data_IF_758826854165
#
_entry.id   IF_758826854165
#
_cell.length_a   1.000
_cell.length_b   1.000
_cell.length_c   1.000
_cell.angle_alpha   90.00
_cell.angle_beta   90.00
_cell.angle_gamma   90.00
#
_symmetry.space_group_name_H-M   'P 1'
#
loop_
_entity.id
_entity.type
_entity.pdbx_description
1 polymer ?
#
# COMPACT_ATOMS: atom_id res chain seq x y z
N UNK A 1 -12.17 16.10 0.48
CA UNK A 1 -10.95 16.27 0.18
C UNK A 1 -10.17 15.56 0.48
N UNK A 2 -10.24 15.89 1.82
CA UNK A 2 -8.97 14.84 2.62
C UNK A 2 -8.76 13.69 2.54
N UNK A 3 -10.43 13.75 3.19
CA UNK A 3 -10.60 12.26 3.25
C UNK A 3 -10.30 11.02 1.82
N UNK A 4 -10.73 11.62 0.61
CA UNK A 4 -10.50 11.22 -1.12
C UNK A 4 -9.18 10.73 -0.83
N UNK A 5 -8.10 11.93 -0.72
CA UNK A 5 -6.68 12.05 -0.89
C UNK A 5 -5.88 10.59 0.66
N UNK A 6 -6.85 10.52 1.78
CA UNK A 6 -6.05 9.72 3.16
C UNK A 6 -6.41 8.49 2.67
N UNK A 7 -7.70 7.65 1.92
CA UNK A 7 -7.95 7.24 1.58
C UNK A 7 -6.84 6.25 0.51
N UNK A 8 -6.96 7.02 -0.78
CA UNK A 8 -5.94 6.93 -1.53
C UNK A 8 -4.26 6.47 -1.71
N UNK A 9 -3.63 7.44 -0.05
CA UNK A 9 -2.75 7.12 0.02
C UNK A 9 -2.05 6.08 1.48
N UNK A 10 -3.10 5.56 2.34
CA UNK A 10 -3.10 4.83 3.35
C UNK A 10 -3.70 3.60 3.04
N UNK A 11 -5.26 3.69 2.62
CA UNK A 11 -5.84 1.91 3.07
C UNK A 11 -6.01 1.61 1.71
N UNK A 12 -5.99 2.33 0.28
CA UNK A 12 -5.61 1.56 -1.18
C UNK A 12 -4.52 1.02 -1.27
N UNK A 13 -3.00 2.33 -0.51
CA UNK A 13 -1.90 1.43 -0.50
C UNK A 13 -1.25 0.23 0.08
N UNK A 14 -2.11 0.13 1.86
CA UNK A 14 -2.47 -0.91 2.22
C UNK A 14 -2.78 -2.44 1.47
N UNK A 15 -3.79 -1.62 1.05
CA UNK A 15 -4.56 -3.11 0.54
C UNK A 15 -3.67 -3.77 -0.57
N UNK A 16 -2.81 -2.88 -1.59
CA UNK A 16 -2.10 -3.58 -2.22
C UNK A 16 -0.90 -3.97 -1.97
N UNK A 17 -0.57 -3.48 -0.98
CA UNK A 17 0.97 -4.15 -0.51
C UNK A 17 0.32 -5.63 0.15
N UNK A 18 -1.12 -5.48 0.43
CA UNK A 18 -1.15 -7.11 0.93
C UNK A 18 -0.61 -7.42 2.55
N UNK A 19 -0.78 -6.29 3.51
CA UNK A 19 -0.03 -6.10 4.68
C UNK A 19 1.22 -6.80 4.62
N UNK A 20 2.18 -7.05 3.72
CA UNK A 20 3.51 -6.61 3.41
C UNK A 20 4.15 -5.59 3.44
N UNK A 21 5.66 -5.42 4.25
CA UNK A 21 6.28 -4.68 4.00
C UNK A 21 7.03 -3.77 2.31
N UNK A 22 6.81 -2.85 1.82
CA UNK A 22 7.27 -2.24 0.62
C UNK A 22 8.70 -3.32 0.47
N UNK A 23 9.75 -3.76 1.65
CA UNK A 23 10.38 -5.23 1.23
C UNK A 23 10.16 -6.22 0.70
N UNK A 24 9.54 -6.41 1.61
CA UNK A 24 8.36 -8.03 1.11
C UNK A 24 8.07 -8.37 -0.20
N UNK A 25 7.52 -7.19 -0.47
CA UNK A 25 7.10 -6.84 -2.25
C UNK A 25 8.00 -7.00 -3.14
N UNK A 26 9.29 -6.14 -2.88
CA UNK A 26 10.04 -6.33 -3.78
C UNK A 26 10.99 -7.41 -3.77
N UNK A 27 11.07 -8.19 -2.67
CA UNK A 27 11.37 -9.58 -2.66
C UNK A 27 11.17 -10.67 -3.32
N UNK A 28 9.45 -10.50 -3.23
CA UNK A 28 8.61 -11.52 -4.16
C UNK A 28 8.86 -11.41 -5.87
N UNK A 29 9.15 -9.97 -6.20
CA UNK A 29 9.25 -9.64 -7.38
C UNK A 29 10.82 -10.19 -8.17
N UNK A 30 11.74 -11.06 -7.62
CA UNK A 30 13.06 -11.93 -7.50
C UNK A 30 12.81 -12.72 -7.98
#
# INVERSE_FOLDING_TARGET
MDDYIYFYNNDRLQAKLNSLSPMEVRTKAA
#
